data_IF_510838592758
#
_entry.id   IF_510838592758
#
_cell.length_a   1.000
_cell.length_b   1.000
_cell.length_c   1.000
_cell.angle_alpha   90.00
_cell.angle_beta   90.00
_cell.angle_gamma   90.00
#
_symmetry.space_group_name_H-M   'P 1'
#
loop_
_entity.id
_entity.type
_entity.pdbx_description
1 polymer ?
#
# COMPACT_ATOMS: atom_id res chain seq x y z
N UNK A 1 25.40 -3.47 -2.81
CA UNK A 1 24.78 -4.11 -2.15
C UNK A 1 23.11 -4.21 -2.35
N UNK A 2 22.20 -3.29 -1.51
CA UNK A 2 20.96 -3.29 -1.69
C UNK A 2 20.01 -3.26 -2.95
N UNK A 3 20.69 -2.45 -3.74
CA UNK A 3 20.19 -2.78 -5.31
C UNK A 3 20.27 -4.42 -5.66
N UNK A 4 21.55 -4.59 -5.97
CA UNK A 4 22.24 -6.02 -6.56
C UNK A 4 21.62 -7.27 -5.90
N UNK A 5 20.77 -6.95 -4.66
CA UNK A 5 19.91 -7.87 -4.03
C UNK A 5 18.51 -7.81 -4.09
N UNK A 6 18.10 -6.83 -4.50
CA UNK A 6 16.60 -6.54 -4.71
C UNK A 6 16.99 -7.16 -6.65
N UNK A 7 17.77 -6.87 -7.61
CA UNK A 7 17.93 -7.01 -8.89
C UNK A 7 18.04 -8.67 -9.56
N UNK A 8 18.59 -9.15 -8.57
CA UNK A 8 18.62 -10.85 -8.05
C UNK A 8 16.90 -11.10 -8.09
N UNK A 9 16.44 -10.65 -6.93
CA UNK A 9 15.09 -11.40 -6.74
C UNK A 9 14.57 -11.10 -7.95
N UNK A 10 14.59 -9.83 -8.77
CA UNK A 10 14.02 -9.43 -10.22
C UNK A 10 14.02 -10.42 -11.24
N UNK A 11 15.01 -11.34 -11.33
CA UNK A 11 15.40 -11.92 -12.36
C UNK A 11 16.70 -11.09 -13.04
N UNK A 12 17.11 -9.71 -12.82
CA UNK A 12 18.24 -9.60 -13.61
C UNK A 12 19.88 -10.11 -12.97
N UNK A 13 20.09 -11.51 -12.58
CA UNK A 13 21.38 -11.97 -12.10
C UNK A 13 22.34 -11.61 -12.84
N UNK A 14 22.53 -11.53 -13.81
CA UNK A 14 23.98 -11.25 -14.60
C UNK A 14 24.31 -9.62 -14.45
N UNK A 15 23.27 -8.63 -13.92
CA UNK A 15 23.37 -7.54 -13.28
C UNK A 15 23.78 -7.24 -11.96
N UNK A 16 23.03 -7.97 -11.31
CA UNK A 16 23.48 -7.96 -9.74
C UNK A 16 25.05 -8.64 -9.50
N UNK A 17 25.03 -9.78 -9.77
CA UNK A 17 26.62 -10.21 -10.24
C UNK A 17 28.06 -9.47 -9.90
N UNK A 18 27.56 -8.33 -11.10
CA UNK A 18 28.81 -7.43 -11.40
C UNK A 18 28.64 -6.88 -10.03
N UNK A 19 28.28 -6.53 -9.64
CA UNK A 19 28.12 -5.69 -8.12
C UNK A 19 28.10 -6.33 -6.84
N UNK A 20 27.46 -7.45 -6.58
CA UNK A 20 27.72 -8.37 -5.34
C UNK A 20 27.93 -9.91 -6.01
N UNK A 21 28.99 -10.56 -5.43
CA UNK A 21 29.45 -11.81 -4.91
C UNK A 21 28.65 -13.03 -4.70
N UNK A 22 27.49 -13.52 -5.34
CA UNK A 22 26.24 -13.42 -4.58
C UNK A 22 26.47 -15.42 -5.03
N UNK A 23 26.13 -16.40 -3.94
CA UNK A 23 25.79 -17.68 -3.84
C UNK A 23 24.31 -17.91 -4.46
N UNK A 24 24.34 -19.51 -5.11
CA UNK A 24 23.02 -19.77 -5.46
C UNK A 24 22.41 -18.97 -7.14
N UNK A 25 21.14 -18.94 -7.59
CA UNK A 25 20.43 -18.84 -8.24
C UNK A 25 19.35 -17.82 -8.06
N UNK A 26 18.82 -17.25 -8.84
CA UNK A 26 17.68 -16.31 -8.61
C UNK A 26 16.56 -16.92 -7.89
N UNK A 27 15.97 -17.85 -8.27
CA UNK A 27 14.92 -18.78 -6.69
C UNK A 27 15.68 -18.98 -5.54
N UNK A 28 17.17 -19.20 -5.10
CA UNK A 28 17.45 -19.13 -3.88
C UNK A 28 17.43 -17.59 -2.83
N UNK A 29 16.96 -16.63 -3.29
CA UNK A 29 16.65 -15.42 -3.46
C UNK A 29 15.31 -14.66 -2.76
N UNK A 30 14.39 -15.46 -3.41
CA UNK A 30 12.66 -15.54 -2.76
C UNK A 30 11.98 -15.98 -2.33
N UNK A 31 11.14 -15.62 -1.60
CA UNK A 31 10.42 -15.69 -0.15
C UNK A 31 10.90 -17.74 -0.08
N UNK A 32 11.21 -18.03 1.20
CA UNK A 32 11.91 -19.13 1.31
C UNK A 32 12.95 -19.50 0.96
N UNK A 33 13.04 -18.50 -0.06
CA UNK A 33 14.55 -19.38 -0.92
C UNK A 33 15.79 -19.16 0.49
N UNK A 34 17.02 -20.24 0.54
CA UNK A 34 17.87 -19.95 1.38
C UNK A 34 18.63 -18.64 1.43
N UNK A 35 19.00 -17.70 0.61
CA UNK A 35 19.35 -16.69 0.54
C UNK A 35 18.68 -15.21 0.28
N UNK A 36 17.39 -15.75 0.89
CA UNK A 36 16.33 -14.62 1.11
C UNK A 36 16.62 -13.79 1.66
N UNK A 37 16.87 -12.49 2.18
CA UNK A 37 16.86 -11.28 2.88
C UNK A 37 16.01 -10.15 2.43
N UNK A 38 15.00 -9.96 3.50
CA UNK A 38 13.88 -9.58 3.34
C UNK A 38 14.34 -8.09 2.71
N UNK A 39 13.38 -7.20 1.90
CA UNK A 39 13.66 -6.43 1.61
C UNK A 39 13.59 -4.58 2.66
N UNK A 40 12.34 -5.12 3.76
CA UNK A 40 12.63 -3.89 4.63
C UNK A 40 13.48 -3.83 5.34
N UNK A 41 14.11 -5.22 5.76
CA UNK A 41 15.57 -5.39 6.84
C UNK A 41 16.81 -4.47 6.11
N UNK A 42 16.51 -4.56 4.76
CA UNK A 42 17.86 -3.64 3.55
C UNK A 42 17.36 -2.56 3.85
N UNK A 43 16.08 -2.41 3.80
CA UNK A 43 15.66 -0.81 4.26
C UNK A 43 16.41 0.17 5.55
N UNK A 44 15.92 -0.85 6.52
CA UNK A 44 16.24 -0.16 8.03
C UNK A 44 17.93 -0.26 8.06
N UNK A 45 18.68 -1.58 7.43
CA UNK A 45 19.95 -1.19 7.73
C UNK A 45 20.70 0.31 6.85
N UNK A 46 19.65 0.37 5.90
CA UNK A 46 20.38 1.77 5.29
C UNK A 46 19.84 2.87 5.73
N UNK A 47 18.70 2.96 6.37
CA UNK A 47 18.43 4.16 7.51
C UNK A 47 19.38 4.02 8.82
N UNK A 48 19.68 3.11 9.68
CA UNK A 48 20.78 2.95 10.61
C UNK A 48 22.27 3.64 9.55
N UNK A 49 22.66 2.83 8.49
CA UNK A 49 23.68 3.51 8.49
C UNK A 49 23.57 5.10 8.04
N UNK A 50 22.73 6.08 7.74
CA UNK A 50 22.49 7.24 7.48
C UNK A 50 22.35 7.64 8.75
N UNK A 51 21.60 7.44 9.33
CA UNK A 51 21.44 7.87 10.62
C UNK A 51 23.24 8.17 11.76
N UNK A 52 24.22 7.24 11.39
CA UNK A 52 25.32 7.00 12.07
C UNK A 52 26.05 8.36 11.15
N UNK A 53 25.36 8.41 10.35
CA UNK A 53 26.29 9.80 9.40
C UNK A 53 27.05 9.17 8.49
N UNK A 54 28.45 10.15 7.85
CA UNK A 54 29.68 9.66 7.20
C UNK A 54 30.91 9.45 7.50
N UNK A 55 31.62 8.63 6.71
CA UNK A 55 32.39 7.37 7.49
C UNK A 55 33.57 8.38 8.46
N UNK A 56 33.99 7.61 9.54
CA UNK A 56 35.41 8.45 9.99
C UNK A 56 36.27 7.69 9.23
N UNK A 57 37.72 8.90 9.33
CA UNK A 57 38.77 8.39 8.38
C UNK A 57 39.11 6.70 8.80
N UNK A 58 39.71 6.86 9.88
CA UNK A 58 40.26 5.51 10.46
C UNK A 58 39.51 4.37 10.23
N UNK A 59 38.32 4.51 9.90
CA UNK A 59 37.10 2.97 10.33
C UNK A 59 37.82 1.78 9.15
N UNK A 60 37.02 0.74 9.73
CA UNK A 60 37.38 -0.26 8.62
C UNK A 60 36.25 -0.58 7.85
N UNK A 61 36.26 -1.07 6.37
CA UNK A 61 35.37 -1.36 5.60
C UNK A 61 34.96 -2.80 6.19
N UNK A 62 33.65 -2.95 6.17
CA UNK A 62 33.23 -4.25 5.87
C UNK A 62 32.51 -4.27 4.59
N UNK A 63 33.61 -5.52 3.66
CA UNK A 63 33.12 -5.38 1.92
C UNK A 63 31.63 -6.12 1.73
N UNK A 64 31.07 -5.06 1.79
CA UNK A 64 29.52 -5.48 1.21
C UNK A 64 29.60 -5.94 -0.53
N UNK A 65 30.57 -6.03 -1.08
CA UNK A 65 30.68 -6.72 -2.47
C UNK A 65 30.70 -8.40 -2.33
N UNK A 66 31.46 -8.49 -1.24
CA UNK A 66 30.94 -9.91 -0.90
C UNK A 66 29.89 -10.56 0.29
N UNK A 67 29.25 -11.72 -0.49
CA UNK A 67 27.71 -12.23 0.27
C UNK A 67 28.38 -12.11 1.80
N UNK A 68 29.24 -12.81 2.12
CA UNK A 68 30.26 -13.00 3.31
C UNK A 68 29.75 -11.64 4.52
N UNK A 69 30.09 -10.64 3.98
CA UNK A 69 30.22 -9.09 4.14
C UNK A 69 28.43 -9.45 4.27
N UNK A 70 27.49 -8.92 3.51
CA UNK A 70 26.09 -8.97 3.54
C UNK A 70 25.51 -9.66 4.49
N UNK A 71 26.05 -11.08 4.64
CA UNK A 71 25.12 -11.92 5.76
C UNK A 71 25.82 -11.62 7.13
N UNK A 72 27.33 -11.02 7.57
CA UNK A 72 27.74 -10.68 8.60
C UNK A 72 26.28 -9.47 9.07
N UNK A 73 26.38 -8.41 8.30
CA UNK A 73 25.71 -6.76 8.25
C UNK A 73 24.27 -7.58 8.65
N UNK A 74 23.62 -8.31 8.01
CA UNK A 74 22.19 -8.41 8.21
C UNK A 74 22.08 -9.19 9.97
N UNK A 75 23.08 -10.19 10.01
CA UNK A 75 22.94 -11.08 11.27
C UNK A 75 22.91 -10.08 12.49
N UNK A 76 24.58 -9.30 12.35
CA UNK A 76 24.07 -7.84 13.20
C UNK A 76 23.10 -6.96 13.55
N UNK A 77 22.53 -6.76 12.64
CA UNK A 77 21.55 -6.22 12.42
C UNK A 77 20.39 -6.35 13.29
N UNK A 78 19.94 -7.70 12.60
CA UNK A 78 18.95 -8.75 13.25
C UNK A 78 19.06 -9.09 14.77
N UNK A 79 20.58 -9.29 15.17
CA UNK A 79 20.63 -9.18 16.75
C UNK A 79 20.07 -7.97 17.54
N UNK A 80 20.44 -7.14 16.94
CA UNK A 80 20.08 -5.81 17.34
C UNK A 80 18.89 -5.31 17.44
N UNK A 81 18.11 -5.42 16.30
CA UNK A 81 16.50 -5.27 16.41
C UNK A 81 15.68 -6.30 17.30
N UNK A 82 16.42 -7.47 17.58
CA UNK A 82 15.69 -8.63 18.46
C UNK A 82 15.98 -8.57 19.91
N UNK A 83 17.15 -7.50 20.14
CA UNK A 83 17.82 -7.16 21.36
C UNK A 83 16.64 -5.45 21.66
N UNK A 84 15.92 -5.06 21.00
CA UNK A 84 15.18 -3.64 21.05
C UNK A 84 13.92 -4.20 21.29
N UNK A 85 13.51 -5.54 20.80
CA UNK A 85 12.42 -5.92 20.66
C UNK A 85 11.80 -6.39 22.05
N UNK A 86 12.73 -7.13 22.99
CA UNK A 86 12.48 -7.37 23.97
C UNK A 86 11.95 -6.49 25.03
N UNK A 87 12.75 -5.15 24.96
CA UNK A 87 11.89 -3.93 25.67
C UNK A 87 10.51 -3.16 25.14
N UNK A 88 10.53 -3.31 23.78
CA UNK A 88 9.07 -2.52 23.65
C UNK A 88 7.74 -3.68 23.62
N UNK A 89 7.81 -5.03 23.74
CA UNK A 89 6.70 -6.08 24.51
C UNK A 89 7.00 -7.11 25.06
N UNK A 90 6.35 -7.68 25.62
CA UNK A 90 6.33 -8.40 26.39
C UNK A 90 6.14 -9.80 25.55
N UNK A 91 6.73 -11.11 25.83
CA UNK A 91 6.34 -11.93 25.31
C UNK A 91 4.80 -12.45 25.06
N UNK A 92 3.97 -12.03 26.56
CA UNK A 92 2.19 -12.30 26.46
C UNK A 92 2.02 -11.13 25.20
N UNK A 93 2.20 -10.23 24.89
CA UNK A 93 1.66 -9.06 23.86
C UNK A 93 1.84 -8.80 22.92
N UNK A 94 2.70 -10.46 21.96
CA UNK A 94 3.49 -10.19 21.17
C UNK A 94 2.04 -10.09 19.90
N UNK A 95 0.84 -10.47 20.17
CA UNK A 95 -0.32 -10.47 18.99
C UNK A 95 -0.36 -9.22 18.79
N UNK A 96 -0.72 -8.68 19.87
CA UNK A 96 -0.86 -6.98 19.71
C UNK A 96 0.48 -6.18 18.90
N UNK A 97 1.70 -6.91 19.09
CA UNK A 97 2.73 -6.35 17.96
C UNK A 97 3.03 -6.70 16.91
N UNK A 98 2.44 -7.93 16.44
CA UNK A 98 2.13 -8.39 15.08
C UNK A 98 1.84 -7.69 14.25
N UNK A 99 0.48 -6.52 14.22
CA UNK A 99 0.22 -5.71 13.08
C UNK A 99 1.29 -4.82 12.97
N UNK A 100 2.07 -4.57 13.88
CA UNK A 100 3.36 -3.12 13.53
C UNK A 100 4.36 -4.11 12.90
N UNK A 101 4.99 -5.37 13.07
CA UNK A 101 5.65 -6.46 12.67
C UNK A 101 5.45 -6.89 11.35
N UNK A 102 4.17 -6.94 11.37
CA UNK A 102 3.70 -7.27 9.70
C UNK A 102 3.83 -5.85 8.50
N UNK A 103 3.31 -4.85 9.00
CA UNK A 103 3.28 -3.30 8.29
C UNK A 103 4.29 -3.26 7.64
N UNK A 104 5.81 -3.14 7.89
CA UNK A 104 6.73 -3.33 7.20
C UNK A 104 6.97 -4.12 5.63
N UNK A 105 6.26 -5.24 6.31
CA UNK A 105 6.55 -6.33 4.96
C UNK A 105 5.05 -6.25 3.76
N UNK A 106 3.98 -5.92 4.19
CA UNK A 106 2.62 -5.77 3.68
C UNK A 106 2.66 -5.31 1.83
N UNK A 107 3.77 -4.15 1.60
CA UNK A 107 3.83 -3.46 0.20
C UNK A 107 4.46 -4.34 -0.49
N UNK A 108 5.88 -5.43 0.44
CA UNK A 108 6.08 -6.61 -0.58
C UNK A 108 5.79 -7.58 -0.90
N UNK A 109 4.81 -7.91 0.01
CA UNK A 109 3.86 -9.27 -0.39
C UNK A 109 2.95 -9.24 -1.45
N UNK A 110 1.84 -7.97 -1.68
CA UNK A 110 1.57 -7.70 -2.82
C UNK A 110 2.44 -7.25 -4.14
N UNK A 111 3.99 -7.10 -3.96
CA UNK A 111 4.78 -6.84 -5.19
C UNK A 111 4.18 -5.13 -5.25
N UNK A 112 5.84 -4.65 -5.76
CA UNK A 112 5.70 -2.63 -5.99
C UNK A 112 5.38 -2.99 -6.73
N UNK A 113 6.11 -3.62 -8.08
CA UNK A 113 6.22 -3.31 -9.51
C UNK A 113 4.93 -3.67 -10.25
N UNK A 114 4.15 -3.74 -10.37
CA UNK A 114 2.92 -4.06 -10.80
C UNK A 114 1.82 -3.09 -11.64
N UNK A 115 1.13 -3.99 -12.37
CA UNK A 115 0.02 -3.02 -13.37
C UNK A 115 -0.85 -1.99 -12.03
N UNK A 116 -1.31 -3.45 -11.42
CA UNK A 116 -2.40 -2.75 -10.88
C UNK A 116 -2.29 -1.81 -9.62
N UNK A 117 -0.75 -1.72 -8.97
CA UNK A 117 -0.58 -0.65 -8.22
C UNK A 117 -0.15 0.90 -9.19
N UNK A 118 0.10 0.54 -10.25
CA UNK A 118 0.78 1.71 -11.28
C UNK A 118 -1.20 2.25 -11.71
N UNK A 119 -1.81 1.77 -12.36
CA UNK A 119 -3.43 1.67 -12.59
C UNK A 119 -4.22 2.25 -11.21
N UNK A 120 -4.15 1.76 -10.47
CA UNK A 120 -5.00 2.33 -9.17
C UNK A 120 -4.28 3.29 -8.57
N UNK A 121 -3.34 3.47 -8.51
CA UNK A 121 -2.49 5.09 -7.96
C UNK A 121 -2.80 6.12 -8.87
N UNK A 122 -2.47 6.42 -10.24
CA UNK A 122 -2.77 6.77 -11.21
C UNK A 122 -4.12 7.52 -11.40
N UNK A 123 -5.33 6.27 -11.47
CA UNK A 123 -6.43 6.31 -11.52
C UNK A 123 -7.09 7.10 -10.64
N UNK A 124 -6.60 7.36 -9.40
CA UNK A 124 -7.26 7.77 -7.93
C UNK A 124 -6.60 8.93 -7.60
N UNK A 125 -5.41 9.17 -7.87
CA UNK A 125 -4.50 10.20 -7.59
C UNK A 125 -4.15 11.63 -8.80
N UNK A 126 -4.73 11.18 -10.13
CA UNK A 126 -3.85 11.85 -11.19
C UNK A 126 -5.50 12.40 -11.72
N UNK A 127 -6.03 12.95 -10.33
CA UNK A 127 -7.56 13.58 -11.03
C UNK A 127 -6.60 15.39 -11.63
N UNK A 128 -8.09 16.06 -11.93
CA UNK A 128 -7.44 17.37 -12.50
C UNK A 128 -7.43 18.05 -11.39
N UNK A 129 -7.73 17.90 -10.15
CA UNK A 129 -7.85 18.71 -8.75
C UNK A 129 -6.29 17.95 -8.49
N UNK A 130 -6.11 16.89 -8.20
CA UNK A 130 -4.74 16.44 -7.97
C UNK A 130 -3.21 16.84 -8.91
N UNK A 131 -3.47 16.83 -10.05
CA UNK A 131 -3.06 17.66 -11.01
C UNK A 131 -2.52 19.03 -10.69
N UNK A 132 -3.63 19.76 -10.63
CA UNK A 132 -3.41 21.10 -10.07
C UNK A 132 -3.34 21.38 -8.70
N UNK A 133 -2.71 20.65 -7.80
CA UNK A 133 -2.34 20.45 -6.33
C UNK A 133 -0.89 20.64 -6.60
N UNK A 134 -0.30 19.21 -7.10
CA UNK A 134 0.93 18.95 -7.79
C UNK A 134 1.53 19.65 -8.09
N UNK A 135 0.75 20.24 -9.55
CA UNK A 135 1.77 21.19 -10.48
C UNK A 135 2.20 22.61 -9.44
N UNK A 136 0.82 22.94 -8.65
CA UNK A 136 1.18 24.49 -7.69
C UNK A 136 1.90 24.14 -6.47
N UNK A 137 2.47 22.85 -5.97
CA UNK A 137 3.13 22.39 -5.12
C UNK A 137 4.76 22.61 -5.54
N UNK A 138 4.83 21.61 -6.87
CA UNK A 138 6.23 21.42 -7.29
C UNK A 138 6.69 22.73 -8.34
N UNK A 139 5.69 22.93 -9.08
CA UNK A 139 5.64 23.39 -10.55
C UNK A 139 6.57 22.47 -11.67
N UNK A 140 5.65 21.46 -11.92
CA UNK A 140 6.03 20.36 -12.27
C UNK A 140 4.78 19.67 -12.82
N UNK A 141 4.52 19.10 -13.67
CA UNK A 141 3.49 18.28 -14.64
C UNK A 141 3.18 16.99 -13.65
N UNK A 142 2.78 16.79 -13.05
CA UNK A 142 2.57 15.29 -12.56
C UNK A 142 2.76 13.81 -13.30
N UNK A 143 2.44 14.04 -14.44
CA UNK A 143 2.64 13.39 -16.14
C UNK A 143 4.55 13.37 -16.28
N UNK A 144 4.95 14.18 -16.32
CA UNK A 144 6.22 14.32 -16.39
C UNK A 144 6.92 13.83 -15.55
N UNK A 145 6.71 14.00 -13.71
CA UNK A 145 6.94 13.36 -12.86
C UNK A 145 7.06 12.08 -13.16
N UNK A 146 5.91 11.49 -13.68
CA UNK A 146 5.99 9.88 -13.44
C UNK A 146 7.02 9.54 -14.67
N UNK A 147 6.87 10.14 -15.87
CA UNK A 147 7.84 9.79 -16.95
C UNK A 147 8.83 9.87 -16.52
N UNK A 148 9.61 10.51 -16.00
CA UNK A 148 11.06 10.84 -15.24
C UNK A 148 10.94 9.83 -14.06
N UNK A 149 10.33 9.85 -13.55
CA UNK A 149 10.40 8.88 -12.27
C UNK A 149 10.57 6.94 -12.55
N UNK A 150 9.41 7.28 -13.79
CA UNK A 150 9.70 5.84 -14.39
C UNK A 150 10.79 5.47 -15.55
N UNK A 151 11.27 6.49 -16.19
CA UNK A 151 12.51 6.16 -16.94
C UNK A 151 13.86 5.93 -15.58
N UNK A 152 13.65 6.69 -14.53
CA UNK A 152 14.88 6.02 -13.68
C UNK A 152 14.73 4.91 -13.57
N UNK A 153 13.65 4.63 -13.12
CA UNK A 153 13.00 3.13 -12.76
C UNK A 153 13.62 2.37 -13.20
N UNK A 154 13.29 2.21 -14.61
CA UNK A 154 13.71 1.23 -16.11
C UNK A 154 14.93 1.54 -16.61
N UNK A 155 15.85 2.89 -16.09
CA UNK A 155 17.20 2.66 -16.60
C UNK A 155 18.01 2.12 -14.99
N UNK A 156 17.67 1.66 -14.03
CA UNK A 156 18.08 1.19 -12.71
C UNK A 156 18.03 -0.03 -13.16
N UNK A 157 17.15 -0.89 -13.91
CA UNK A 157 17.33 -2.05 -14.03
C UNK A 157 18.75 -3.02 -14.43
N UNK A 158 19.15 -2.57 -15.04
CA UNK A 158 20.97 -3.30 -15.48
C UNK A 158 22.13 -2.12 -14.06
N UNK A 159 21.92 -0.96 -13.73
CA UNK A 159 22.58 -0.14 -12.99
C UNK A 159 22.25 -0.19 -11.53
N UNK A 160 23.13 -0.13 -10.74
CA UNK A 160 22.60 0.60 -9.59
C UNK A 160 22.20 2.10 -9.42
N UNK A 161 22.52 2.96 -10.89
CA UNK A 161 22.75 4.78 -10.83
C UNK A 161 22.23 4.37 -12.30
N UNK A 162 21.20 5.87 -12.71
CA UNK A 162 21.23 6.81 -13.86
C UNK A 162 21.45 7.69 -13.78
N UNK A 163 21.96 8.23 -14.95
CA UNK A 163 22.60 9.91 -15.33
C UNK A 163 21.87 10.22 -16.17
N UNK A 164 21.52 11.47 -16.06
CA UNK A 164 20.50 12.72 -17.02
C UNK A 164 21.07 11.95 -18.76
N UNK A 165 22.16 11.74 -19.02
CA UNK A 165 22.50 11.46 -20.75
C UNK A 165 21.90 10.01 -21.07
N UNK A 166 21.83 9.56 -19.99
CA UNK A 166 21.10 7.49 -20.11
C UNK A 166 19.18 8.17 -20.65
N UNK A 167 18.93 9.40 -19.91
CA UNK A 167 17.50 9.89 -20.34
C UNK A 167 16.93 10.67 -21.28
N UNK A 168 18.07 11.17 -21.81
CA UNK A 168 18.06 12.53 -23.03
C UNK A 168 17.46 11.71 -24.05
N UNK A 169 17.78 10.37 -24.49
CA UNK A 169 16.72 9.77 -25.67
C UNK A 169 15.45 10.16 -25.14
N UNK A 170 14.88 10.26 -24.42
CA UNK A 170 13.61 9.86 -23.67
C UNK A 170 12.98 11.40 -24.13
N UNK A 171 13.94 12.24 -24.14
CA UNK A 171 13.47 13.59 -24.22
C UNK A 171 13.22 14.46 -22.90
N UNK A 172 14.08 13.89 -22.09
CA UNK A 172 14.36 14.42 -20.42
C UNK A 172 15.66 15.16 -20.24
N UNK A 173 15.02 16.77 -20.23
CA UNK A 173 16.44 17.29 -19.59
C UNK A 173 16.67 17.43 -18.34
N UNK A 174 18.28 17.40 -17.98
CA UNK A 174 18.67 17.38 -16.92
C UNK A 174 18.05 18.45 -15.43
N UNK A 175 17.12 19.66 -16.32
CA UNK A 175 16.51 20.73 -15.39
C UNK A 175 15.50 19.83 -14.81
N UNK A 176 14.74 19.11 -15.71
CA UNK A 176 13.56 18.34 -15.13
C UNK A 176 13.85 17.37 -13.97
N UNK A 177 14.91 16.17 -14.77
CA UNK A 177 15.85 15.48 -13.87
C UNK A 177 15.85 15.97 -12.16
N UNK A 178 16.49 16.76 -12.38
CA UNK A 178 16.60 17.80 -10.85
C UNK A 178 15.32 18.44 -9.88
N UNK A 179 14.12 18.92 -10.90
CA UNK A 179 13.31 19.19 -10.51
C UNK A 179 12.53 17.98 -9.84
N UNK A 180 12.22 16.68 -10.39
CA UNK A 180 11.99 15.29 -9.39
C UNK A 180 12.51 14.76 -8.50
N UNK A 181 14.06 14.89 -8.64
CA UNK A 181 14.87 14.99 -7.51
C UNK A 181 14.51 15.46 -6.60
N UNK A 182 13.99 16.98 -6.71
CA UNK A 182 13.51 17.50 -5.47
C UNK A 182 12.30 17.04 -4.83
N UNK A 183 11.47 16.56 -5.20
CA UNK A 183 10.55 15.71 -4.63
C UNK A 183 10.80 14.37 -4.49
N UNK A 184 11.35 13.43 -4.76
CA UNK A 184 12.02 12.05 -4.70
C UNK A 184 13.04 11.83 -4.14
N UNK A 185 14.23 12.52 -4.04
CA UNK A 185 15.13 11.97 -3.43
C UNK A 185 16.24 13.66 -2.76
N UNK A 186 17.68 13.18 -2.76
CA UNK A 186 18.20 13.72 -1.95
C UNK A 186 19.86 13.79 -2.52
N UNK A 187 20.94 14.95 -2.23
CA UNK A 187 22.08 14.64 -1.83
C UNK A 187 22.49 13.65 -0.66
N UNK A 188 23.28 12.94 -1.00
CA UNK A 188 24.01 12.00 0.19
C UNK A 188 24.52 12.89 1.49
N UNK A 189 24.60 13.86 1.27
CA UNK A 189 24.13 14.52 2.73
C UNK A 189 22.96 15.10 3.03
N UNK A 190 21.61 15.77 2.50
CA UNK A 190 20.66 15.79 2.84
C UNK A 190 19.91 14.28 3.31
N UNK A 191 20.66 13.08 2.79
CA UNK A 191 19.87 11.44 3.38
C UNK A 191 20.42 11.52 4.87
N UNK A 192 21.49 12.16 5.15
CA UNK A 192 22.29 12.06 6.61
C UNK A 192 21.44 12.96 7.29
N UNK A 193 21.17 14.16 6.80
CA UNK A 193 20.35 15.34 7.88
C UNK A 193 18.96 14.41 8.06
N UNK A 194 18.19 14.32 7.44
CA UNK A 194 16.78 13.82 7.02
C UNK A 194 17.15 12.62 8.13
N UNK A 195 17.75 11.17 7.99
CA UNK A 195 17.57 10.42 8.94
C UNK A 195 17.78 10.52 10.36
N UNK A 196 18.82 11.78 10.81
CA UNK A 196 18.76 12.17 12.14
C UNK A 196 17.86 13.02 12.48
N UNK A 197 17.24 13.69 11.79
CA UNK A 197 16.14 15.14 12.10
C UNK A 197 14.56 13.61 12.45
N UNK A 198 14.71 12.88 11.64
CA UNK A 198 13.42 12.02 11.95
C UNK A 198 13.78 10.54 12.80
N UNK A 199 14.80 10.67 13.37
CA UNK A 199 15.42 9.90 15.00
C UNK A 199 14.10 10.21 15.85
N UNK A 200 13.70 8.82 16.38
CA UNK A 200 13.05 8.61 17.83
C UNK A 200 13.24 7.62 18.67
N UNK A 201 13.84 8.21 19.85
CA UNK A 201 14.64 7.31 20.55
C UNK A 201 13.54 6.54 21.41
N UNK A 202 12.47 6.39 21.39
CA UNK A 202 10.93 6.21 21.71
C UNK A 202 10.24 4.90 21.07
N UNK A 203 10.48 5.08 19.82
CA UNK A 203 9.82 4.15 18.20
C UNK A 203 11.53 3.07 18.17
N UNK A 204 11.03 2.00 18.65
CA UNK A 204 12.04 0.78 17.72
C UNK A 204 12.31 1.24 16.01
N UNK A 205 13.97 0.60 16.36
CA UNK A 205 14.94 0.84 14.73
C UNK A 205 13.85 0.48 13.56
N UNK A 206 12.69 -0.67 13.95
CA UNK A 206 12.47 -1.36 12.59
C UNK A 206 11.33 -0.78 12.10
N UNK A 207 10.72 0.23 13.26
CA UNK A 207 9.30 0.97 12.99
C UNK A 207 9.91 2.48 12.65
N UNK A 208 11.22 3.32 12.47
CA UNK A 208 11.21 4.12 12.09
C UNK A 208 10.80 4.53 10.69
N UNK A 209 10.69 5.85 10.31
CA UNK A 209 10.20 6.18 8.92
C UNK A 209 11.50 5.85 7.85
N UNK A 210 11.15 5.23 6.78
CA UNK A 210 11.89 4.83 5.75
C UNK A 210 12.73 5.63 4.87
N UNK A 211 13.92 6.01 5.17
CA UNK A 211 14.78 6.81 4.01
C UNK A 211 14.14 6.91 2.63
N UNK A 212 14.36 5.42 2.01
CA UNK A 212 14.21 5.23 0.54
C UNK A 212 12.72 4.73 0.25
N UNK A 213 11.85 4.91 0.97
CA UNK A 213 10.47 5.27 0.57
C UNK A 213 10.12 6.66 0.35
N UNK A 214 10.34 7.60 1.36
CA UNK A 214 10.14 8.85 0.93
C UNK A 214 11.16 9.12 -0.12
N UNK A 215 12.46 9.27 -0.08
CA UNK A 215 13.64 9.72 -0.90
C UNK A 215 14.16 8.56 -1.29
N UNK A 216 13.81 7.83 -2.61
CA UNK A 216 14.31 6.74 -3.14
C UNK A 216 15.56 6.67 -3.91
N UNK A 217 15.49 8.32 -4.32
CA UNK A 217 16.69 8.69 -5.04
C UNK A 217 18.06 9.67 -4.02
N UNK A 218 19.01 8.95 -4.42
CA UNK A 218 20.36 9.43 -3.91
C UNK A 218 21.44 10.04 -4.96
N UNK A 219 21.68 11.15 -4.90
CA UNK A 219 22.39 12.45 -5.95
C UNK A 219 23.79 11.90 -5.45
N UNK A 220 24.65 11.31 -6.04
CA UNK A 220 26.18 11.40 -5.85
C UNK A 220 26.90 12.34 -7.33
N UNK A 221 27.77 12.53 -6.79
CA UNK A 221 28.82 13.42 -7.77
C UNK A 221 29.90 12.17 -7.96
N UNK A 222 30.98 11.72 -9.16
CA UNK A 222 32.03 11.24 -9.19
C UNK A 222 32.37 12.22 -10.48
N UNK A 223 33.61 11.58 -10.82
CA UNK A 223 34.14 11.96 -12.09
C UNK A 223 33.65 12.29 -13.48
N UNK A 224 32.14 11.20 -13.88
CA UNK A 224 31.64 11.49 -14.85
C UNK A 224 30.49 11.97 -14.76
N UNK A 225 30.88 12.85 -13.77
CA UNK A 225 29.47 14.10 -13.28
C UNK A 225 28.07 13.32 -12.52
N UNK A 226 27.19 13.80 -12.39
CA UNK A 226 26.11 13.15 -11.27
C UNK A 226 25.61 12.16 -12.28
N UNK A 227 25.24 11.41 -10.66
CA UNK A 227 24.66 10.33 -10.87
C UNK A 227 23.56 9.88 -9.76
N UNK A 228 22.38 9.16 -10.13
CA UNK A 228 21.52 9.09 -9.66
C UNK A 228 21.32 8.11 -9.21
N UNK A 229 21.71 7.16 -7.52
CA UNK A 229 21.35 5.86 -6.74
C UNK A 229 20.30 5.83 -6.41
N UNK A 230 19.88 4.31 -7.03
CA UNK A 230 18.39 4.04 -6.27
C UNK A 230 18.52 2.65 -5.60
N UNK A 231 19.20 2.90 -3.93
CA UNK A 231 18.88 1.63 -3.38
C UNK A 231 18.50 0.52 -3.63
N UNK A 232 16.57 1.04 -3.41
CA UNK A 232 15.91 0.26 -4.00
C UNK A 232 14.82 0.69 -4.96
N UNK A 233 14.80 -0.03 -6.05
CA UNK A 233 13.57 0.22 -7.43
C UNK A 233 12.49 0.01 -6.92
N UNK A 234 12.17 -0.71 -6.01
CA UNK A 234 10.46 -1.42 -5.14
C UNK A 234 10.27 0.03 -4.32
N UNK A 235 10.64 0.89 -3.96
CA UNK A 235 10.45 1.59 -2.62
C UNK A 235 11.10 3.59 -4.07
N UNK A 236 11.19 2.89 -4.85
CA UNK A 236 11.08 4.17 -5.91
C UNK A 236 9.81 4.16 -6.96
N UNK A 237 9.46 2.89 -7.30
CA UNK A 237 7.99 2.39 -7.59
C UNK A 237 6.80 3.17 -6.59
N UNK A 238 6.91 2.78 -5.85
CA UNK A 238 6.01 3.14 -4.54
C UNK A 238 6.00 4.65 -4.27
N UNK A 239 7.00 5.15 -4.31
CA UNK A 239 7.19 6.51 -4.33
C UNK A 239 6.38 7.10 -5.31
N UNK A 240 5.92 7.30 -6.74
CA UNK A 240 6.06 7.57 -8.13
C UNK A 240 4.35 6.94 -8.07
N UNK A 241 4.05 6.29 -7.12
CA UNK A 241 2.40 5.68 -7.18
C UNK A 241 1.62 5.76 -5.56
N UNK A 242 1.91 5.14 -4.82
CA UNK A 242 1.29 4.97 -4.01
C UNK A 242 1.49 6.64 -2.73
N UNK A 243 2.88 7.34 -2.78
CA UNK A 243 3.25 8.34 -2.48
C UNK A 243 2.99 9.32 -3.43
N UNK A 244 2.03 9.47 -4.21
CA UNK A 244 1.13 10.74 -4.68
C UNK A 244 0.17 10.96 -3.99
N UNK A 245 -0.40 10.19 -2.93
CA UNK A 245 -0.88 10.40 -1.76
C UNK A 245 -0.79 11.61 -0.86
N UNK A 246 0.24 11.69 -0.36
CA UNK A 246 1.12 12.39 0.08
C UNK A 246 1.56 13.69 0.06
N UNK A 247 1.04 13.94 -1.53
CA UNK A 247 1.36 15.09 -2.25
C UNK A 247 0.53 16.17 -2.20
N UNK A 248 -0.74 15.43 -2.52
CA UNK A 248 -1.98 15.78 -2.83
C UNK A 248 -2.73 15.43 -1.62
N UNK A 249 -2.83 14.84 -0.70
CA UNK A 249 -3.91 14.77 0.38
C UNK A 249 -4.44 15.78 1.36
N UNK A 250 -3.51 16.66 1.38
CA UNK A 250 -3.63 18.16 1.77
C UNK A 250 -4.42 19.29 1.86
N UNK A 251 -4.94 19.06 0.13
CA UNK A 251 -5.82 19.68 -0.57
C UNK A 251 -7.36 18.80 -0.51
N UNK A 252 -8.35 19.72 0.53
CA UNK A 252 -9.23 18.89 0.76
C UNK A 252 -9.94 18.80 -0.33
N UNK A 253 -10.31 19.42 -1.59
CA UNK A 253 -10.93 19.33 -2.64
C UNK A 253 -10.22 18.01 -3.79
N UNK A 254 -8.83 17.93 -4.07
CA UNK A 254 -8.16 16.84 -4.40
C UNK A 254 -8.82 15.47 -3.54
N UNK A 255 -8.50 15.36 -2.19
CA UNK A 255 -8.75 14.58 -1.23
C UNK A 255 -10.54 13.95 -1.24
N UNK A 256 -11.05 14.60 -1.78
CA UNK A 256 -12.16 14.55 -2.04
C UNK A 256 -12.50 14.13 -3.30
N UNK A 257 -12.03 14.79 -4.18
CA UNK A 257 -11.95 13.60 -6.08
C UNK A 257 -11.65 12.16 -5.76
N UNK A 258 -9.98 12.72 -5.09
CA UNK A 258 -9.74 11.19 -5.21
C UNK A 258 -10.30 9.79 -4.58
N UNK A 259 -11.41 10.17 -3.26
CA UNK A 259 -12.47 9.55 -2.76
C UNK A 259 -13.58 8.91 -3.90
N UNK A 260 -13.79 9.72 -4.86
CA UNK A 260 -14.96 9.85 -5.57
C UNK A 260 -14.22 8.81 -7.07
N UNK A 261 -13.06 8.97 -7.17
CA UNK A 261 -12.45 8.09 -8.32
C UNK A 261 -12.04 6.92 -7.86
N UNK A 262 -12.01 6.52 -6.34
CA UNK A 262 -11.78 5.21 -5.96
C UNK A 262 -13.23 5.08 -5.71
N UNK A 263 -14.45 5.01 -5.51
CA UNK A 263 -15.57 4.66 -5.27
C UNK A 263 -16.12 4.05 -6.69
N UNK A 264 -15.54 4.96 -7.65
CA UNK A 264 -15.76 4.71 -9.51
C UNK A 264 -15.38 3.42 -9.96
N UNK A 265 -13.29 3.19 -9.09
CA UNK A 265 -13.11 2.06 -9.22
C UNK A 265 -13.03 0.82 -8.62
N UNK A 266 -14.44 0.62 -7.36
CA UNK A 266 -14.44 -0.54 -6.81
C UNK A 266 -16.09 -0.35 -7.62
N UNK A 267 -16.43 0.62 -8.31
CA UNK A 267 -17.96 0.00 -9.01
C UNK A 267 -17.37 -0.41 -10.25
N UNK A 268 -16.38 -0.13 -11.31
CA UNK A 268 -16.09 -0.47 -12.34
C UNK A 268 -15.24 -2.33 -12.18
N UNK A 269 -14.48 -2.81 -11.10
CA UNK A 269 -13.86 -3.50 -10.53
C UNK A 269 -15.33 -4.71 -10.02
N UNK A 270 -16.06 -4.39 -9.52
CA UNK A 270 -17.14 -5.28 -8.85
C UNK A 270 -18.20 -5.26 -10.41
N UNK A 271 -18.24 -4.73 -11.02
CA UNK A 271 -19.04 -5.19 -12.52
C UNK A 271 -18.35 -5.32 -13.69
N UNK A 272 -17.14 -5.54 -13.25
CA UNK A 272 -16.67 -6.47 -14.56
C UNK A 272 -16.53 -7.85 -14.07
N UNK A 273 -16.73 -8.60 -12.85
CA UNK A 273 -16.99 -9.46 -12.32
C UNK A 273 -18.15 -10.18 -11.94
N UNK A 274 -19.20 -9.46 -11.63
CA UNK A 274 -20.95 -9.90 -11.61
C UNK A 274 -20.90 -10.34 -12.94
N UNK A 275 -22.21 -11.06 -13.13
CA UNK A 275 -22.86 -11.43 -14.18
C UNK A 275 -23.45 -10.29 -14.75
N UNK A 276 -24.36 -9.85 -15.39
CA UNK A 276 -25.60 -9.01 -16.25
C UNK A 276 -26.54 -9.23 -15.26
N UNK A 277 -27.30 -10.29 -14.81
CA UNK A 277 -28.35 -10.12 -14.27
C UNK A 277 -28.14 -10.06 -12.32
N UNK A 278 -26.83 -9.58 -12.04
CA UNK A 278 -26.51 -9.18 -10.91
C UNK A 278 -26.70 -7.00 -10.80
N UNK A 279 -27.69 -6.67 -10.05
CA UNK A 279 -27.45 -5.23 -10.15
C UNK A 279 -26.23 -4.85 -9.50
N UNK A 280 -25.46 -3.52 -9.99
CA UNK A 280 -24.34 -2.80 -9.61
C UNK A 280 -24.72 -1.49 -9.77
N UNK A 281 -25.29 -0.93 -8.74
CA UNK A 281 -25.83 0.39 -8.79
C UNK A 281 -24.58 1.63 -7.93
N UNK A 282 -24.43 2.58 -7.90
CA UNK A 282 -23.87 3.89 -7.36
C UNK A 282 -24.63 4.33 -6.21
N UNK A 283 -24.28 5.08 -5.00
CA UNK A 283 -24.77 5.82 -4.34
C UNK A 283 -25.93 6.47 -4.45
N UNK A 284 -27.24 6.56 -3.88
CA UNK A 284 -28.24 6.98 -4.13
C UNK A 284 -28.69 8.29 -2.98
N UNK A 285 -29.88 8.72 -3.50
CA UNK A 285 -30.04 10.26 -2.42
C UNK A 285 -31.11 9.21 -1.61
N UNK A 286 -30.89 10.07 -0.38
CA UNK A 286 -31.45 9.31 1.11
C UNK A 286 -32.09 10.30 1.88
N UNK A 287 -33.07 10.17 2.77
CA UNK A 287 -33.55 10.87 3.81
C UNK A 287 -32.81 11.58 4.60
N UNK A 288 -31.25 10.94 4.46
CA UNK A 288 -30.50 11.51 5.19
C UNK A 288 -29.25 11.74 4.89
N UNK A 289 -29.15 12.00 3.58
CA UNK A 289 -28.04 12.48 2.97
C UNK A 289 -27.79 11.72 1.75
N UNK A 290 -26.83 11.12 1.70
CA UNK A 290 -26.57 9.76 0.45
C UNK A 290 -27.00 8.26 1.31
N UNK A 291 -26.59 7.48 0.52
CA UNK A 291 -26.72 6.03 0.93
C UNK A 291 -24.88 5.54 0.70
N UNK A 292 -24.75 4.28 1.13
CA UNK A 292 -23.38 3.97 0.76
C UNK A 292 -22.86 4.07 -0.84
N UNK A 293 -21.42 3.40 -0.77
CA UNK A 293 -21.24 4.41 -1.79
C UNK A 293 -21.31 3.15 -3.30
N UNK A 294 -21.82 2.12 -3.00
CA UNK A 294 -22.39 0.81 -4.28
C UNK A 294 -23.22 -0.05 -3.70
N UNK A 295 -24.20 -0.46 -4.11
CA UNK A 295 -25.12 -1.07 -3.85
C UNK A 295 -25.55 -2.76 -5.07
N UNK A 296 -25.14 -3.72 -4.48
CA UNK A 296 -25.55 -4.70 -5.47
C UNK A 296 -26.48 -5.68 -4.79
N UNK A 297 -27.06 -6.18 -6.05
CA UNK A 297 -28.50 -7.07 -5.67
C UNK A 297 -28.45 -8.49 -6.56
N UNK A 298 -28.61 -9.07 -6.25
CA UNK A 298 -29.00 -10.50 -6.90
C UNK A 298 -30.55 -11.07 -6.34
N UNK A 299 -31.35 -10.30 -7.90
CA UNK A 299 -32.62 -10.50 -7.46
C UNK A 299 -32.97 -12.08 -7.64
N UNK A 300 -32.57 -12.88 -8.15
CA UNK A 300 -32.54 -14.14 -8.78
C UNK A 300 -32.53 -14.84 -7.24
N UNK A 301 -31.41 -15.11 -6.35
CA UNK A 301 -31.01 -15.07 -5.19
C UNK A 301 -31.70 -14.45 -4.04
N UNK A 302 -32.35 -13.35 -3.78
CA UNK A 302 -32.71 -12.30 -2.61
C UNK A 302 -31.22 -12.23 -1.69
N UNK A 303 -30.46 -11.72 -2.38
CA UNK A 303 -28.74 -11.75 -1.79
C UNK A 303 -28.49 -10.50 -2.28
N UNK A 304 -27.68 -9.56 -0.93
CA UNK A 304 -27.01 -8.47 -1.58
C UNK A 304 -25.56 -7.90 -0.92
N UNK A 305 -24.92 -7.30 -1.31
CA UNK A 305 -24.07 -6.07 -0.06
C UNK A 305 -24.56 -4.69 -0.80
N UNK A 306 -24.61 -4.46 0.74
CA UNK A 306 -23.86 -2.77 0.41
C UNK A 306 -22.54 -2.43 1.10
N UNK A 307 -21.96 -1.64 -0.07
CA UNK A 307 -20.57 -1.41 0.21
C UNK A 307 -20.53 0.53 0.00
N UNK A 308 -19.34 0.50 1.43
CA UNK A 308 -18.80 1.91 1.50
C UNK A 308 -17.42 1.82 1.22
N UNK A 309 -17.27 2.58 0.35
CA UNK A 309 -15.63 2.49 0.50
C UNK A 309 -15.02 3.65 1.23
N UNK A 310 -13.37 3.83 1.62
CA UNK A 310 -12.28 4.15 2.19
C UNK A 310 -11.33 4.15 1.76
N UNK A 311 -10.54 5.49 1.03
CA UNK A 311 -9.61 5.94 0.81
C UNK A 311 -8.47 6.23 1.62
N UNK A 312 -8.98 6.42 2.78
CA UNK A 312 -8.04 7.04 3.82
C UNK A 312 -6.78 5.67 4.27
N UNK A 313 -5.82 6.33 4.05
CA UNK A 313 -4.75 5.36 3.90
C UNK A 313 -3.72 5.52 5.98
N UNK A 314 -3.36 4.10 6.60
CA UNK A 314 -3.39 4.44 7.43
C UNK A 314 -1.89 5.27 7.94
N UNK A 315 -2.47 5.78 8.63
CA UNK A 315 -1.05 7.14 9.56
C UNK A 315 -0.06 6.42 10.11
N UNK A 316 0.88 6.84 9.51
CA UNK A 316 2.34 5.78 9.84
C UNK A 316 2.36 6.20 11.54
N UNK A 317 1.88 7.08 12.48
CA UNK A 317 1.40 6.86 13.60
C UNK A 317 0.89 5.81 14.62
N UNK A 318 -0.04 5.42 13.83
CA UNK A 318 -1.33 4.53 13.85
C UNK A 318 -0.22 3.37 13.81
N UNK A 319 0.33 3.21 12.46
CA UNK A 319 1.23 1.62 12.56
C UNK A 319 2.50 1.82 13.75
N UNK A 320 2.87 2.59 14.18
CA UNK A 320 4.01 2.22 14.99
C UNK A 320 3.85 2.52 16.66
N UNK A 321 2.46 2.94 16.95
CA UNK A 321 2.11 2.85 18.00
C UNK A 321 1.52 1.29 18.64
N UNK A 322 2.08 1.43 20.47
CA UNK A 322 1.71 0.01 20.83
C UNK A 322 0.01 0.35 21.33
N UNK A 323 -0.84 1.36 21.44
CA UNK A 323 -1.96 1.43 21.74
C UNK A 323 -2.43 2.23 20.66
N UNK A 324 -2.88 2.20 19.37
CA UNK A 324 -3.26 2.68 18.09
C UNK A 324 -4.39 3.27 18.50
N UNK A 325 -5.44 2.78 19.02
CA UNK A 325 -6.65 2.87 19.59
C UNK A 325 -6.78 4.77 20.44
N UNK A 326 -5.68 4.65 21.37
CA UNK A 326 -5.61 6.18 22.43
C UNK A 326 -5.49 7.07 21.63
N UNK A 327 -3.65 6.33 20.93
CA UNK A 327 -3.01 7.80 20.22
C UNK A 327 -3.51 8.11 19.12
N UNK A 328 -4.87 7.54 18.55
CA UNK A 328 -5.09 7.93 17.21
C UNK A 328 -6.43 7.92 16.99
N UNK A 329 -7.63 8.09 18.08
CA UNK A 329 -8.52 7.98 18.24
C UNK A 329 -9.45 8.30 16.36
N UNK A 330 -8.80 9.84 16.09
CA UNK A 330 -9.39 10.15 14.96
C UNK A 330 -9.15 9.65 13.71
N UNK A 331 -8.11 8.54 13.49
CA UNK A 331 -7.86 7.88 12.46
C UNK A 331 -9.21 6.63 12.54
N UNK A 332 -10.08 6.39 13.10
CA UNK A 332 -10.80 5.30 12.86
C UNK A 332 -12.26 6.02 12.93
N UNK A 333 -12.47 7.19 13.02
CA UNK A 333 -13.97 7.76 12.80
C UNK A 333 -14.52 7.36 11.72
N UNK A 334 -13.13 7.54 10.36
CA UNK A 334 -13.85 7.35 9.18
C UNK A 334 -14.25 5.73 9.12
N UNK A 335 -13.63 4.53 9.19
CA UNK A 335 -13.96 3.19 9.20
C UNK A 335 -15.25 3.11 9.66
N UNK A 336 -15.53 3.76 11.43
CA UNK A 336 -16.77 3.71 11.84
C UNK A 336 -17.95 4.25 11.47
N UNK A 337 -17.78 5.53 10.77
CA UNK A 337 -18.81 5.77 9.97
C UNK A 337 -19.43 5.25 8.64
N UNK A 338 -18.38 4.81 8.50
CA UNK A 338 -18.86 3.14 6.78
C UNK A 338 -19.69 2.47 7.59
N UNK A 339 -18.95 1.81 8.53
CA UNK A 339 -20.31 1.10 9.50
C UNK A 339 -21.31 1.40 9.45
N UNK A 340 -21.45 2.58 10.07
CA UNK A 340 -22.73 3.29 10.61
C UNK A 340 -23.61 3.60 9.31
N UNK A 341 -23.10 4.04 8.16
CA UNK A 341 -23.20 3.96 7.19
C UNK A 341 -24.19 3.13 6.04
N UNK A 342 -23.45 1.93 6.08
CA UNK A 342 -24.21 0.81 5.78
C UNK A 342 -25.78 0.26 6.35
N UNK A 343 -25.57 0.51 7.79
CA UNK A 343 -26.90 0.55 8.55
C UNK A 343 -27.91 1.09 8.18
N UNK A 344 -27.01 2.30 7.64
CA UNK A 344 -28.39 3.56 7.50
C UNK A 344 -29.22 3.24 6.33
N UNK A 345 -28.27 2.57 5.43
CA UNK A 345 -28.42 2.39 3.87
C UNK A 345 -29.33 0.95 3.72
N UNK A 346 -29.14 0.11 5.09
CA UNK A 346 -30.19 -1.42 5.10
C UNK A 346 -31.17 -0.83 5.74
N UNK A 347 -31.11 0.11 6.58
CA UNK A 347 -32.67 0.46 7.17
C UNK A 347 -33.40 1.01 5.90
N UNK A 348 -32.96 2.04 5.45
CA UNK A 348 -34.01 2.43 4.36
C UNK A 348 -34.41 1.86 3.11
N UNK A 349 -33.63 1.44 2.78
CA UNK A 349 -33.85 0.47 1.10
C UNK A 349 -34.35 -1.01 1.78
N UNK A 350 -33.85 -2.02 2.84
CA UNK A 350 -34.09 -3.54 2.35
C UNK A 350 -34.72 -3.42 3.95
N UNK A 351 -34.70 -2.75 4.72
CA UNK A 351 -35.27 -3.34 6.56
C UNK A 351 -36.85 -3.81 5.84
N UNK A 352 -37.58 -3.45 5.35
CA UNK A 352 -38.85 -4.65 4.95
C UNK A 352 -38.55 -5.66 4.16
N UNK A 353 -37.18 -5.57 3.33
CA UNK A 353 -36.82 -6.57 1.87
C UNK A 353 -36.91 -7.64 2.43
N UNK A 354 -37.36 -8.80 1.61
CA UNK A 354 -36.70 -10.17 2.09
C UNK A 354 -35.67 -10.06 1.65
N UNK A 355 -34.24 -9.47 1.20
CA UNK A 355 -32.94 -9.34 0.50
C UNK A 355 -32.21 -10.17 1.29
N UNK A 356 -31.54 -10.89 2.15
CA UNK A 356 -30.31 -11.03 2.90
C UNK A 356 -29.16 -10.37 2.47
N UNK A 357 -29.18 -9.16 3.10
CA UNK A 357 -27.93 -8.25 2.84
C UNK A 357 -26.66 -8.53 4.07
N UNK A 358 -25.70 -8.16 3.43
CA UNK A 358 -24.36 -7.85 4.40
C UNK A 358 -23.90 -6.74 3.58
N UNK A 359 -23.04 -5.80 4.43
CA UNK A 359 -22.46 -5.11 4.62
C UNK A 359 -20.69 -5.41 4.55
N UNK A 360 -20.34 -4.39 3.65
CA UNK A 360 -18.32 -4.70 3.23
C UNK A 360 -17.96 -2.85 3.35
N UNK A 361 -17.30 -3.04 4.22
CA UNK A 361 -16.22 -1.41 4.24
C UNK A 361 -14.92 -1.90 3.58
N UNK A 362 -15.09 -1.65 2.27
CA UNK A 362 -13.94 -1.28 1.38
C UNK A 362 -12.74 -0.52 1.46
N UNK A 363 -11.74 -0.73 1.60
CA UNK A 363 -10.60 0.04 1.94
C UNK A 363 -9.50 0.21 0.84
N UNK A 364 -8.68 1.40 0.95
CA UNK A 364 -7.80 1.53 -0.32
C UNK A 364 -6.53 0.76 0.83
N UNK A 365 -6.20 0.79 1.54
CA UNK A 365 -5.25 -0.09 2.73
C UNK A 365 -5.99 -0.58 3.55
N UNK A 366 -5.46 -1.89 3.75
CA UNK A 366 -6.46 -3.16 4.94
C UNK A 366 -5.96 -2.91 6.07
N UNK A 367 -7.21 -1.93 6.67
CA UNK A 367 -6.69 -1.38 8.52
C UNK A 367 -7.03 -2.94 8.84
N UNK A 368 -7.45 -4.13 8.58
CA UNK A 368 -7.95 -5.52 9.38
C UNK A 368 -6.87 -5.87 9.46
N UNK A 369 -5.82 -4.95 9.15
CA UNK A 369 -3.61 -6.05 9.49
C UNK A 369 -3.83 -5.38 10.85
N UNK A 370 -4.90 -4.68 11.40
CA UNK A 370 -4.77 -4.57 12.97
C UNK A 370 -4.94 -5.30 13.62
N UNK A 371 -5.82 -6.52 13.32
CA UNK A 371 -6.02 -7.61 13.87
C UNK A 371 -7.38 -7.43 14.40
N UNK A 372 -7.90 -8.60 15.06
CA UNK A 372 -9.43 -8.27 15.90
C UNK A 372 -9.39 -8.06 16.81
N UNK A 373 -8.43 -7.55 18.17
CA UNK A 373 -8.39 -6.77 19.09
C UNK A 373 -9.03 -5.49 18.44
N UNK A 374 -8.90 -5.23 17.67
CA UNK A 374 -8.49 -3.65 16.73
C UNK A 374 -10.17 -3.55 15.97
N UNK A 375 -10.59 -4.95 15.03
CA UNK A 375 -11.93 -5.10 14.69
C UNK A 375 -13.30 -4.62 15.63
N UNK A 376 -12.84 -5.48 16.85
CA UNK A 376 -13.69 -5.55 18.23
C UNK A 376 -13.84 -3.79 18.19
N UNK A 377 -12.92 -2.78 18.51
CA UNK A 377 -13.19 -2.00 19.29
C UNK A 377 -14.13 -0.86 18.35
N UNK A 378 -13.59 -1.41 16.84
CA UNK A 378 -13.75 -0.31 15.98
C UNK A 378 -16.07 -0.65 15.74
N UNK A 379 -16.46 -1.77 15.89
CA UNK A 379 -17.87 -2.24 16.18
C UNK A 379 -18.33 -1.65 17.23
N UNK A 380 -17.51 -2.01 18.28
CA UNK A 380 -17.92 -1.45 19.67
C UNK A 380 -18.24 0.50 19.41
N UNK A 381 -17.67 1.23 18.95
CA UNK A 381 -17.82 2.18 18.77
C UNK A 381 -18.96 2.71 17.74
N UNK A 382 -18.98 1.71 16.78
CA UNK A 382 -19.86 1.72 15.73
C UNK A 382 -21.31 1.58 16.67
N UNK A 383 -21.69 0.62 17.17
CA UNK A 383 -22.61 0.28 17.34
C UNK A 383 -23.06 1.93 18.80
N UNK A 384 -22.56 2.42 19.68
CA UNK A 384 -22.59 3.25 19.94
C UNK A 384 -23.09 4.58 19.52
N UNK A 385 -22.09 4.60 18.03
CA UNK A 385 -22.59 5.70 17.53
C UNK A 385 -24.25 4.91 16.75
N UNK A 386 -24.30 4.20 16.17
CA UNK A 386 -25.87 3.65 16.11
C UNK A 386 -26.90 4.38 17.42
N UNK A 387 -26.54 3.94 18.48
CA UNK A 387 -27.14 4.37 19.08
C UNK A 387 -27.54 5.49 19.10
N UNK A 388 -26.62 6.26 19.45
CA UNK A 388 -27.20 7.72 19.17
C UNK A 388 -27.87 8.18 18.18
N UNK A 389 -27.73 7.83 17.01
CA UNK A 389 -28.55 8.07 15.82
C UNK A 389 -30.12 7.07 15.56
N UNK A 390 -30.08 6.50 16.54
CA UNK A 390 -31.78 5.25 16.76
C UNK A 390 -31.73 4.51 15.45
N UNK A 391 -30.63 3.80 15.46
CA UNK A 391 -30.38 2.60 14.35
C UNK A 391 -30.93 1.13 15.36
N UNK A 392 -32.16 0.82 15.05
CA UNK A 392 -32.70 -0.40 15.77
C UNK A 392 -31.23 -1.61 15.32
N UNK A 393 -31.26 -2.47 16.10
CA UNK A 393 -30.02 -3.56 16.29
C UNK A 393 -30.57 -4.44 15.11
N UNK A 394 -32.05 -4.62 14.59
CA UNK A 394 -32.59 -5.33 14.05
C UNK A 394 -31.65 -4.82 12.40
N UNK A 395 -31.59 -3.65 12.37
CA UNK A 395 -30.99 -3.13 11.09
C UNK A 395 -29.46 -3.04 10.75
N UNK A 396 -28.75 -3.38 11.99
CA UNK A 396 -27.74 -3.43 11.77
C UNK A 396 -26.33 -5.00 11.53
N UNK A 397 -27.42 -5.06 9.98
CA UNK A 397 -26.94 -6.21 9.28
C UNK A 397 -25.56 -6.70 9.44
N UNK A 398 -24.33 -7.97 9.51
CA UNK A 398 -22.93 -8.23 9.26
C UNK A 398 -22.12 -7.12 8.40
N UNK A 399 -21.07 -6.77 8.74
CA UNK A 399 -20.04 -5.86 8.33
C UNK A 399 -18.65 -6.59 8.26
N UNK A 400 -18.42 -6.55 6.93
CA UNK A 400 -17.11 -7.16 6.61
C UNK A 400 -16.59 -5.96 6.36
N UNK A 401 -15.20 -6.08 6.53
CA UNK A 401 -13.80 -5.22 6.23
C UNK A 401 -12.77 -5.83 5.07
N UNK A 402 -12.76 -5.11 3.91
CA UNK A 402 -11.72 -5.91 3.07
C UNK A 402 -10.64 -4.76 2.49
N UNK A 403 -9.56 -5.04 2.25
CA UNK A 403 -8.73 -4.48 0.99
C UNK A 403 -9.07 -4.57 -0.26
N UNK A 404 -9.46 -3.34 -0.87
CA UNK A 404 -9.91 -3.69 -2.13
C UNK A 404 -9.60 -4.49 -3.23
N UNK A 405 -7.94 -4.75 -2.82
CA UNK A 405 -7.26 -6.42 -3.70
C UNK A 405 -7.49 -7.44 -3.52
N UNK A 406 -7.34 -7.57 -2.13
CA UNK A 406 -8.14 -8.75 -1.28
C UNK A 406 -9.67 -8.93 -2.36
N UNK A 407 -10.75 -7.97 -2.50
CA UNK A 407 -11.60 -8.11 -2.70
C UNK A 407 -12.01 -8.37 -4.21
N UNK A 408 -11.03 -7.95 -4.89
CA UNK A 408 -10.54 -7.93 -6.25
C UNK A 408 -10.33 -9.43 -6.31
N UNK A 409 -9.71 -9.83 -5.59
CA UNK A 409 -8.87 -11.59 -5.63
C UNK A 409 -10.05 -12.17 -5.28
N UNK A 410 -11.20 -12.17 -4.58
CA UNK A 410 -12.69 -12.96 -3.66
C UNK A 410 -13.22 -12.96 -4.96
N UNK A 411 -13.58 -12.01 -5.72
CA UNK A 411 -14.57 -11.59 -7.00
C UNK A 411 -13.95 -13.00 -8.05
N UNK A 412 -12.85 -12.78 -8.03
CA UNK A 412 -11.51 -13.05 -9.37
C UNK A 412 -12.30 -15.09 -8.95
N UNK A 413 -12.23 -15.37 -7.86
CA UNK A 413 -12.21 -16.77 -7.66
C UNK A 413 -13.12 -17.54 -7.08
N UNK A 414 -14.24 -16.76 -7.05
CA UNK A 414 -15.64 -17.43 -6.15
C UNK A 414 -16.62 -16.56 -6.73
N UNK A 415 -17.80 -17.58 -6.72
CA UNK A 415 -19.25 -16.86 -7.22
C UNK A 415 -19.83 -15.46 -6.46
N UNK A 416 -20.31 -14.58 -6.92
CA UNK A 416 -20.87 -13.66 -6.15
C UNK A 416 -21.33 -14.20 -4.89
N UNK A 417 -22.32 -15.40 -5.00
CA UNK A 417 -23.31 -15.81 -3.94
C UNK A 417 -22.76 -16.34 -2.49
N UNK A 418 -21.31 -16.95 -2.35
CA UNK A 418 -20.85 -17.80 -1.63
C UNK A 418 -19.59 -16.06 -1.12
N UNK A 419 -19.33 -14.92 -2.00
CA UNK A 419 -18.81 -13.73 -1.08
C UNK A 419 -20.03 -13.33 -0.11
N UNK A 420 -21.18 -13.26 -0.66
CA UNK A 420 -22.51 -12.67 0.47
C UNK A 420 -22.81 -13.50 1.40
N UNK A 421 -22.55 -14.78 1.03
CA UNK A 421 -22.31 -15.79 2.52
C UNK A 421 -21.46 -15.33 3.34
N UNK A 422 -20.31 -15.30 2.88
CA UNK A 422 -19.27 -15.27 3.62
C UNK A 422 -18.98 -13.90 4.12
N UNK A 423 -19.70 -13.20 3.66
CA UNK A 423 -19.90 -11.68 4.53
C UNK A 423 -20.87 -11.51 5.59
N UNK A 424 -22.08 -11.99 5.24
CA UNK A 424 -23.11 -12.68 6.41
C UNK A 424 -22.55 -13.38 7.28
N UNK A 425 -21.60 -14.37 7.25
CA UNK A 425 -21.06 -15.11 8.21
C UNK A 425 -19.60 -14.57 8.92
N UNK A 426 -19.07 -13.28 8.62
CA UNK A 426 -17.89 -13.07 8.83
C UNK A 426 -18.23 -12.01 10.41
N UNK A 427 -19.76 -11.83 10.52
CA UNK A 427 -19.99 -11.25 11.93
C UNK A 427 -20.35 -11.92 13.11
N UNK A 428 -20.22 -13.31 12.82
CA UNK A 428 -20.35 -14.71 14.00
C UNK A 428 -18.72 -14.70 14.31
N UNK A 429 -18.74 -14.92 15.93
CA UNK A 429 -17.45 -15.03 16.39
C UNK A 429 -16.46 -15.87 16.12
N UNK A 430 -16.85 -16.61 15.40
CA UNK A 430 -15.71 -17.84 14.89
C UNK A 430 -14.84 -17.40 13.46
N UNK A 431 -15.11 -16.12 13.33
CA UNK A 431 -14.31 -15.29 11.77
C UNK A 431 -13.96 -14.03 12.71
N UNK A 432 -14.12 -13.50 13.80
CA UNK A 432 -13.44 -12.17 14.27
C UNK A 432 -12.10 -12.37 14.14
N UNK A 433 -11.50 -13.45 14.18
CA UNK A 433 -9.77 -13.67 13.90
C UNK A 433 -10.11 -13.84 12.67
N UNK A 434 -10.16 -14.01 11.04
CA UNK A 434 -10.11 -14.25 9.93
C UNK A 434 -10.10 -13.07 9.35
N UNK A 435 -9.14 -12.95 8.11
CA UNK A 435 -9.29 -11.97 7.24
C UNK A 435 -10.52 -12.44 6.72
N UNK A 436 -11.57 -11.52 5.48
CA UNK A 436 -12.80 -11.79 4.80
C UNK A 436 -12.28 -12.71 3.86
N UNK A 437 -11.45 -12.48 3.23
CA UNK A 437 -11.11 -13.78 3.01
C UNK A 437 -10.75 -15.01 3.26
N UNK A 438 -10.44 -15.29 4.50
CA UNK A 438 -10.54 -16.76 5.52
C UNK A 438 -11.43 -17.37 5.55
N UNK A 439 -11.91 -16.23 5.75
CA UNK A 439 -14.17 -16.76 5.70
C UNK A 439 -14.48 -17.73 4.74
N UNK A 440 -14.23 -17.04 3.40
CA UNK A 440 -14.71 -18.01 2.50
C UNK A 440 -13.85 -18.92 2.23
N UNK A 441 -12.65 -19.22 2.76
CA UNK A 441 -11.83 -20.47 2.57
C UNK A 441 -12.10 -21.33 3.16
N UNK A 442 -12.57 -21.55 4.38
CA UNK A 442 -12.97 -22.26 5.03
C UNK A 442 -13.88 -23.47 4.73
N UNK A 443 -15.14 -22.98 4.09
CA UNK A 443 -16.00 -23.39 3.47
C UNK A 443 -16.47 -23.57 2.27
N UNK A 444 -15.73 -23.17 1.03
CA UNK A 444 -16.16 -22.97 -0.36
C UNK A 444 -14.94 -23.61 -1.03
N UNK A 445 -15.03 -24.53 -1.95
CA UNK A 445 -14.04 -24.42 -2.99
C UNK A 445 -13.90 -22.95 -3.90
N UNK A 446 -12.55 -22.60 -4.38
CA UNK A 446 -12.56 -21.87 -5.59
C UNK A 446 -13.14 -22.50 -6.86
N UNK A 447 -13.28 -21.48 -7.57
CA UNK A 447 -14.02 -22.05 -9.01
C UNK A 447 -12.92 -21.42 -9.73
N UNK A 448 -12.82 -22.02 -11.03
CA UNK A 448 -11.68 -21.33 -11.94
C UNK A 448 -11.54 -20.03 -12.15
N UNK A 449 -10.11 -19.47 -11.75
CA UNK A 449 -10.04 -17.89 -11.66
C UNK A 449 -10.19 -17.10 -12.68
N UNK A 450 -10.83 -15.94 -12.87
CA UNK A 450 -11.35 -15.18 -13.63
C UNK A 450 -10.24 -14.37 -14.23
N UNK A 451 -9.71 -13.87 -14.96
CA UNK A 451 -9.10 -12.52 -16.04
C UNK A 451 -8.55 -11.52 -15.01
N UNK A 452 -7.54 -10.96 -14.52
CA UNK A 452 -7.59 -10.03 -13.42
C UNK A 452 -7.99 -8.71 -14.43
N UNK A 453 -8.61 -8.07 -13.57
CA UNK A 453 -9.16 -6.29 -14.29
C UNK A 453 -7.89 -5.84 -14.92
N UNK A 454 -8.57 -5.05 -16.36
CA UNK A 454 -7.82 -4.15 -16.97
C UNK A 454 -7.07 -2.80 -16.81
N UNK A 455 -6.11 -3.22 -15.28
CA UNK A 455 -4.90 -2.15 -14.73
C UNK A 455 -4.55 -1.14 -15.79
N UNK A 456 -3.99 -1.87 -16.90
CA UNK A 456 -3.24 -1.12 -18.06
C UNK A 456 -4.14 0.10 -18.54
N UNK A 457 -5.69 -0.34 -18.81
CA UNK A 457 -6.54 0.68 -19.73
C UNK A 457 -7.00 1.89 -17.92
N UNK A 458 -6.72 1.95 -16.93
CA UNK A 458 -6.76 2.58 -16.24
C UNK A 458 -5.46 3.79 -16.31
N UNK A 459 -4.16 3.26 -16.70
CA UNK A 459 -2.97 3.96 -17.01
C UNK A 459 -2.95 4.71 -18.02
N UNK A 460 -3.26 3.89 -19.12
CA UNK A 460 -3.42 4.84 -20.10
C UNK A 460 -4.44 5.77 -20.69
N UNK A 461 -5.58 5.92 -19.81
CA UNK A 461 -6.54 6.83 -19.92
C UNK A 461 -5.80 7.86 -19.11
N UNK A 462 -5.17 7.43 -18.07
CA UNK A 462 -4.71 8.99 -16.75
C UNK A 462 -3.50 9.31 -17.67
N UNK A 463 -2.62 8.60 -18.49
CA UNK A 463 -1.37 9.16 -18.95
C UNK A 463 -1.39 8.12 -20.01
N UNK A 464 -1.67 9.12 -21.14
CA UNK A 464 -1.84 8.84 -22.46
C UNK A 464 0.24 8.14 -23.00
N UNK A 465 0.80 9.49 -22.28
CA UNK A 465 2.37 8.55 -23.14
C UNK A 465 2.49 7.28 -23.09
N UNK A 466 2.14 6.85 -22.01
CA UNK A 466 1.92 5.78 -21.64
C UNK A 466 2.20 4.07 -22.66
N UNK A 467 1.43 4.05 -23.25
CA UNK A 467 1.31 3.31 -24.83
C UNK A 467 3.12 3.07 -25.62
N UNK A 468 3.12 4.47 -25.60
CA UNK A 468 4.13 4.86 -27.06
C UNK A 468 5.36 4.07 -26.22
N UNK A 469 5.51 4.00 -24.62
CA UNK A 469 6.67 3.57 -23.95
C UNK A 469 6.89 1.89 -23.61
N UNK A 470 5.53 1.47 -23.35
CA UNK A 470 5.15 0.10 -23.02
C UNK A 470 5.44 -1.01 -24.30
N UNK A 471 4.86 -0.39 -25.36
CA UNK A 471 5.18 -1.00 -26.72
C UNK A 471 6.88 -1.24 -26.81
#
# INVERSE_FOLDING_TARGET
MSWAIEAMRDGFEVAARRHLEMPGNPGDFQIGGRFFIPPWSIDSIIREKLSLGPREKAARHLNLKSWKGVVKLVNVYSGLSNAESLIDYSPSDIVFAMSRLFWPQYDWQIGTSNMFRLGRAWHVYATEEGKAVFFEKYGINMEDFLKIGFGIYVGSSKNPAVRAGYLSPLGIKQAQLRSVRQIIGNTLAGHYEWARNTQNPDIPRDFLRSATKENPIFEVSDAKGQAYCIPSRSNLMLRITDGLYYDIVSDPKARKKSGEQFETLCLKIIRNYTKETISVKPEQKTSYGMSADILVEDSENLKGLIIECKIRRIPQKVLISPSPFEDCADAFDDIIKGVVQIWRTYREFYGNSPMNMAGVVLQYDPWTILGAAFMKQIFYAAHQQADKLGIPTVDRIPVSMAGYYDFENLLRKHDYCDIVEAACAWGEDKFQDSTFSGALTVDKQSTETKPAFDYRNLVTTAVPWWEEWAA
#
